data_IF_380416634380
#
_entry.id   IF_380416634380
#
_cell.length_a   1.000
_cell.length_b   1.000
_cell.length_c   1.000
_cell.angle_alpha   90.00
_cell.angle_beta   90.00
_cell.angle_gamma   90.00
#
_symmetry.space_group_name_H-M   'P 1'
#
loop_
_entity.id
_entity.type
_entity.pdbx_description
1 polymer ?
#
# COMPACT_ATOMS: atom_id res chain seq x y z
N UNK A 1 69.87 54.76 -1.90
CA UNK A 1 69.14 54.60 -2.97
C UNK A 1 68.48 53.20 -3.41
N UNK A 2 68.37 52.77 -2.58
CA UNK A 2 67.89 50.92 -2.58
C UNK A 2 65.93 50.61 -3.19
N UNK A 3 66.37 50.40 -4.14
CA UNK A 3 64.65 49.86 -4.59
C UNK A 3 64.13 49.04 -3.90
N UNK A 4 63.51 48.72 -2.90
CA UNK A 4 62.67 47.10 -2.14
C UNK A 4 61.84 47.06 -2.61
N UNK A 5 61.87 45.53 -3.20
CA UNK A 5 60.97 45.08 -4.19
C UNK A 5 58.92 44.56 -3.56
N UNK A 6 58.34 45.28 -3.92
CA UNK A 6 57.17 44.40 -3.01
C UNK A 6 56.74 43.38 -3.72
N UNK A 7 56.79 42.44 -3.02
CA UNK A 7 56.22 41.08 -3.13
C UNK A 7 54.71 41.07 -2.61
N UNK A 8 54.15 41.27 -4.09
CA UNK A 8 52.55 40.88 -3.85
C UNK A 8 52.29 39.42 -3.80
N UNK A 9 51.79 39.35 -2.23
CA UNK A 9 51.10 37.64 -2.22
C UNK A 9 49.61 37.82 -2.84
N UNK A 10 49.46 37.37 -4.00
CA UNK A 10 48.11 36.86 -4.45
C UNK A 10 47.56 35.39 -3.53
N UNK A 11 47.12 35.74 -2.30
CA UNK A 11 46.57 34.79 -2.17
C UNK A 11 45.72 34.08 -2.68
N UNK A 12 45.34 33.17 -3.78
CA UNK A 12 44.17 32.34 -4.58
C UNK A 12 43.30 32.29 -3.09
N UNK A 13 42.79 32.36 -3.43
CA UNK A 13 41.20 31.76 -2.66
C UNK A 13 41.04 30.65 -3.84
N UNK A 14 41.06 29.81 -3.16
CA UNK A 14 40.56 28.72 -3.76
C UNK A 14 38.83 28.16 -2.98
N UNK A 15 37.32 29.00 -3.61
CA UNK A 15 36.61 29.07 -3.32
C UNK A 15 36.11 27.47 -3.80
N UNK A 16 36.34 26.59 -3.02
CA UNK A 16 35.45 25.24 -3.26
C UNK A 16 33.82 25.52 -3.46
N UNK A 17 33.84 25.36 -4.53
CA UNK A 17 31.86 25.09 -4.88
C UNK A 17 31.76 23.90 -4.72
N UNK A 18 31.10 23.84 -3.40
CA UNK A 18 30.78 22.80 -3.05
C UNK A 18 29.35 22.46 -3.51
N UNK A 19 29.47 21.64 -4.68
CA UNK A 19 28.35 21.24 -5.60
C UNK A 19 27.20 20.83 -4.24
N UNK A 20 26.33 21.14 -3.99
CA UNK A 20 25.25 20.67 -3.36
C UNK A 20 24.32 20.01 -4.15
N UNK A 21 24.69 18.79 -4.25
CA UNK A 21 23.87 17.29 -4.44
C UNK A 21 22.40 18.16 -4.14
N UNK A 22 21.56 18.66 -5.02
CA UNK A 22 20.37 18.21 -4.28
C UNK A 22 19.58 17.67 -3.92
N UNK A 23 19.18 17.34 -2.62
CA UNK A 23 18.47 16.31 -1.74
C UNK A 23 17.39 16.38 -2.71
N UNK A 24 17.10 15.23 -3.59
CA UNK A 24 15.62 15.04 -4.05
C UNK A 24 14.86 14.75 -3.18
N UNK A 25 13.82 15.41 -2.83
CA UNK A 25 12.60 15.03 -1.82
C UNK A 25 12.31 13.01 -1.96
N UNK A 26 12.42 12.42 -1.22
CA UNK A 26 11.84 10.97 -1.11
C UNK A 26 10.87 11.15 -1.18
N UNK A 27 10.23 9.74 -2.36
CA UNK A 27 8.52 9.40 -2.69
C UNK A 27 8.04 8.44 -1.24
N UNK A 28 7.23 9.33 -0.48
CA UNK A 28 6.68 8.38 0.60
C UNK A 28 5.81 7.33 -0.40
N UNK A 29 5.99 6.30 -0.01
CA UNK A 29 4.79 5.24 -0.18
C UNK A 29 4.66 4.15 0.77
N UNK A 30 3.62 3.29 0.68
CA UNK A 30 3.07 2.68 2.12
C UNK A 30 2.66 1.57 1.91
N UNK A 31 3.07 0.15 3.17
CA UNK A 31 2.08 -1.02 2.78
C UNK A 31 1.51 -1.14 4.07
N UNK A 32 0.08 -1.24 4.37
CA UNK A 32 -1.40 -1.04 5.01
C UNK A 32 -1.81 -3.00 5.17
N UNK A 33 -1.86 -3.02 6.43
CA UNK A 33 -2.49 -4.29 7.23
C UNK A 33 -2.27 -4.89 7.78
N UNK A 34 -2.77 -5.94 8.27
CA UNK A 34 -3.08 -6.47 9.91
C UNK A 34 -1.46 -6.69 10.39
N UNK A 35 -0.55 -5.67 10.57
CA UNK A 35 0.92 -6.32 11.19
C UNK A 35 0.45 -6.65 12.64
N UNK A 36 -0.59 -6.61 13.53
CA UNK A 36 -0.69 -7.08 14.19
C UNK A 36 -2.24 -7.91 14.48
N UNK A 37 -2.60 -8.44 15.52
CA UNK A 37 -3.86 -9.52 15.86
C UNK A 37 -3.73 -10.60 15.06
N UNK A 38 -4.99 -11.30 15.03
CA UNK A 38 -5.27 -12.62 14.58
C UNK A 38 -4.24 -12.77 12.76
N UNK A 39 -4.66 -12.23 12.09
CA UNK A 39 -3.96 -11.93 10.43
C UNK A 39 -2.74 -11.61 10.60
N UNK A 40 -1.80 -11.46 11.89
CA UNK A 40 -0.41 -10.76 11.53
C UNK A 40 0.56 -11.43 10.80
N UNK A 41 0.45 -12.57 11.03
CA UNK A 41 1.48 -13.62 9.61
C UNK A 41 1.36 -12.92 7.77
N UNK A 42 -0.07 -12.59 7.65
CA UNK A 42 0.08 -12.18 6.55
C UNK A 42 0.25 -10.54 6.59
N UNK A 43 0.10 -10.08 7.64
CA UNK A 43 0.85 -8.45 7.50
C UNK A 43 1.92 -8.42 7.45
N UNK A 44 3.00 -9.58 8.19
CA UNK A 44 4.09 -9.86 8.23
C UNK A 44 4.81 -9.91 6.57
N UNK A 45 4.08 -10.60 5.96
CA UNK A 45 4.22 -10.81 4.52
C UNK A 45 4.24 -10.21 4.02
N UNK A 46 3.28 -9.16 3.96
CA UNK A 46 3.23 -8.05 3.17
C UNK A 46 4.58 -6.43 3.69
N UNK A 47 4.55 -6.80 4.80
CA UNK A 47 5.61 -5.95 5.27
C UNK A 47 7.37 -6.05 4.89
N UNK A 48 7.45 -7.44 5.03
CA UNK A 48 8.92 -8.29 3.94
C UNK A 48 8.84 -8.02 2.51
N UNK A 49 7.56 -7.64 1.95
CA UNK A 49 7.21 -7.95 0.37
C UNK A 49 7.81 -6.65 0.15
N UNK A 50 6.87 -5.60 0.85
CA UNK A 50 7.35 -4.05 0.36
C UNK A 50 8.94 -3.89 0.88
N UNK A 51 9.34 -3.88 2.39
CA UNK A 51 10.84 -3.87 2.56
C UNK A 51 11.85 -4.27 1.16
N UNK A 52 11.51 -5.31 0.88
CA UNK A 52 12.63 -5.57 -0.35
C UNK A 52 12.29 -4.93 -1.75
N UNK A 53 11.24 -4.98 -2.32
CA UNK A 53 10.50 -4.07 -3.01
C UNK A 53 11.20 -2.72 -2.75
N UNK A 54 11.33 -2.19 -2.01
CA UNK A 54 11.59 -0.76 -1.77
C UNK A 54 13.40 -0.82 -1.75
N UNK A 55 13.84 -1.57 -1.15
CA UNK A 55 15.41 -1.74 -0.89
C UNK A 55 16.07 -2.06 -2.73
N UNK A 56 15.12 -2.95 -2.78
CA UNK A 56 15.69 -2.89 -4.54
C UNK A 56 15.37 -1.89 -5.45
N UNK A 57 14.10 -1.56 -5.43
CA UNK A 57 14.31 -0.39 -6.22
C UNK A 57 14.68 1.03 -5.70
N UNK A 58 15.42 0.92 -5.04
CA UNK A 58 16.63 2.54 -4.04
C UNK A 58 17.82 1.80 -4.30
N UNK A 59 18.43 0.93 -4.71
CA UNK A 59 19.68 0.00 -4.40
C UNK A 59 19.88 0.51 -6.61
N UNK A 60 18.71 0.39 -7.54
CA UNK A 60 18.36 0.20 -8.26
C UNK A 60 18.33 2.17 -8.86
N UNK A 61 18.58 2.71 -7.75
CA UNK A 61 18.75 4.31 -8.10
C UNK A 61 17.36 5.12 -7.71
N UNK A 62 16.15 4.45 -7.42
CA UNK A 62 15.03 4.82 -6.96
C UNK A 62 13.68 4.96 -8.41
N UNK A 63 13.14 5.88 -8.31
CA UNK A 63 11.99 6.27 -8.90
C UNK A 63 12.08 7.53 -9.35
N UNK A 64 12.38 7.42 -10.68
CA UNK A 64 12.77 8.47 -11.21
C UNK A 64 13.83 9.79 -10.29
N UNK A 65 15.14 8.90 -10.24
CA UNK A 65 15.77 9.65 -9.47
C UNK A 65 16.33 9.92 -7.87
N UNK A 66 14.61 9.46 -7.55
CA UNK A 66 14.45 9.60 -6.26
C UNK A 66 14.47 8.07 -5.08
N UNK A 67 14.61 8.31 -3.87
CA UNK A 67 14.51 7.02 -2.84
C UNK A 67 13.33 7.04 -3.04
N UNK A 68 12.68 5.72 -2.46
CA UNK A 68 11.46 5.50 -1.73
C UNK A 68 11.56 5.48 -0.16
N UNK A 69 10.92 6.11 0.39
CA UNK A 69 10.62 5.85 1.67
C UNK A 69 9.46 4.88 2.08
N UNK A 70 9.04 4.00 2.86
CA UNK A 70 8.41 2.89 3.02
C UNK A 70 7.89 3.31 4.42
N UNK A 71 6.26 3.65 4.57
CA UNK A 71 6.04 3.19 5.45
C UNK A 71 4.74 2.44 6.10
N UNK A 72 4.92 2.38 7.34
CA UNK A 72 4.16 0.58 8.18
C UNK A 72 2.53 1.56 8.45
N UNK A 73 1.26 0.69 7.91
CA UNK A 73 -0.18 1.16 8.32
C UNK A 73 -0.16 0.08 9.01
N UNK A 74 -0.44 -0.43 10.69
CA UNK A 74 -1.14 -1.69 11.21
C UNK A 74 -2.53 -0.92 11.12
N UNK A 75 -4.06 -1.80 10.44
CA UNK A 75 -5.11 -1.87 10.75
C UNK A 75 -5.99 -2.93 11.24
N UNK A 76 -5.22 -4.08 12.11
CA UNK A 76 -5.13 -5.35 12.52
C UNK A 76 -6.65 -5.73 12.22
N UNK A 77 -6.43 -5.49 10.69
CA UNK A 77 -8.24 -6.12 9.94
C UNK A 77 -9.65 -5.18 10.39
N UNK A 78 -9.46 -4.15 11.40
CA UNK A 78 -10.23 -3.19 11.95
C UNK A 78 -10.61 -2.27 11.08
N UNK A 79 -12.01 -2.05 10.70
CA UNK A 79 -12.52 -0.91 9.53
C UNK A 79 -12.17 0.50 10.09
N UNK A 80 -12.09 0.69 11.88
CA UNK A 80 -12.17 2.03 12.30
C UNK A 80 -10.88 2.03 12.22
N UNK A 81 -9.92 1.22 12.61
CA UNK A 81 -8.19 1.41 12.68
C UNK A 81 -8.34 1.61 11.50
N UNK A 82 -8.27 0.94 9.83
CA UNK A 82 -7.66 1.32 8.99
C UNK A 82 -8.64 3.06 8.28
N UNK A 83 -9.12 3.47 8.53
CA UNK A 83 -9.88 4.88 8.31
C UNK A 83 -8.50 5.71 9.71
N UNK A 84 -8.37 6.01 10.40
CA UNK A 84 -7.56 6.18 10.51
C UNK A 84 -6.02 5.86 10.22
N UNK A 85 -5.23 4.58 9.97
CA UNK A 85 -4.12 4.40 9.69
C UNK A 85 -4.08 5.29 8.29
N UNK A 86 -5.28 4.91 7.19
CA UNK A 86 -5.53 5.89 6.23
C UNK A 86 -5.24 7.23 6.12
N UNK A 87 -6.02 8.16 7.22
CA UNK A 87 -5.22 9.50 7.11
C UNK A 87 -4.17 9.57 8.04
N UNK A 88 -3.81 9.07 8.72
CA UNK A 88 -2.30 8.77 9.18
C UNK A 88 -1.29 9.10 7.88
N UNK A 89 -1.73 7.58 6.95
CA UNK A 89 -0.41 8.04 5.75
C UNK A 89 -0.98 8.82 4.78
N UNK A 90 -1.96 9.54 4.84
CA UNK A 90 -1.66 10.77 4.09
C UNK A 90 -1.66 12.01 4.64
N UNK A 91 -1.77 11.96 5.83
CA UNK A 91 -0.98 13.26 6.51
C UNK A 91 0.48 13.55 6.18
N UNK A 92 1.41 12.21 6.06
CA UNK A 92 2.58 11.86 5.96
C UNK A 92 3.30 11.62 4.28
N UNK A 93 2.36 12.64 3.89
CA UNK A 93 2.64 13.16 2.19
C UNK A 93 2.73 11.25 1.41
N UNK A 94 2.13 10.36 1.76
CA UNK A 94 2.25 9.11 1.07
C UNK A 94 0.99 9.27 -0.13
N UNK A 95 1.39 8.88 -1.14
CA UNK A 95 0.93 8.99 -2.62
C UNK A 95 0.65 7.11 -3.00
N UNK A 96 1.14 5.98 -2.44
CA UNK A 96 0.54 4.97 -3.02
C UNK A 96 0.99 3.85 -1.90
N UNK A 97 -0.31 2.94 -1.91
CA UNK A 97 -0.42 2.22 -0.68
C UNK A 97 -0.62 0.81 -1.32
N UNK A 98 0.04 0.06 -0.79
CA UNK A 98 0.37 -1.42 -1.36
C UNK A 98 -0.55 -2.37 -0.01
N UNK A 99 -1.92 -2.18 0.15
CA UNK A 99 -3.07 -2.48 0.42
C UNK A 99 -4.26 -2.46 0.52
N UNK A 100 -5.27 -2.43 1.48
CA UNK A 100 -4.80 -3.34 3.06
C UNK A 100 -5.05 -4.53 2.87
N UNK A 101 -5.08 -5.82 3.44
CA UNK A 101 -5.22 -7.08 3.02
C UNK A 101 -6.72 -7.24 3.35
N UNK A 102 -7.39 -7.33 4.61
CA UNK A 102 -8.64 -7.27 4.89
C UNK A 102 -9.24 -6.75 4.04
N UNK A 103 -10.41 -7.11 3.66
CA UNK A 103 -11.71 -6.56 2.63
C UNK A 103 -12.20 -5.06 3.54
N UNK A 104 -12.59 -6.01 4.64
CA UNK A 104 -13.11 -4.99 6.07
C UNK A 104 -12.70 -3.53 6.19
N UNK A 105 -11.30 -3.71 5.90
CA UNK A 105 -10.32 -2.87 6.04
C UNK A 105 -9.71 -1.50 4.74
N UNK A 106 -9.64 -2.17 3.05
CA UNK A 106 -9.99 -1.84 2.13
C UNK A 106 -10.73 -0.74 1.61
N UNK A 107 -11.89 -1.12 1.74
CA UNK A 107 -13.31 -0.65 1.24
C UNK A 107 -13.79 0.56 2.35
N UNK A 108 -13.37 0.78 3.38
CA UNK A 108 -13.70 2.19 4.35
C UNK A 108 -12.04 2.89 3.84
N UNK A 109 -10.99 2.54 3.60
CA UNK A 109 -9.61 3.34 3.77
C UNK A 109 -9.68 3.71 2.19
N UNK A 110 -10.54 3.41 1.03
CA UNK A 110 -10.59 3.57 -0.19
C UNK A 110 -11.02 5.10 -0.32
N UNK A 111 -12.28 5.10 0.74
CA UNK A 111 -12.40 6.31 0.29
C UNK A 111 -11.29 7.37 0.78
N UNK A 112 -10.66 8.01 2.12
CA UNK A 112 -10.04 8.72 2.12
C UNK A 112 -8.61 8.44 1.16
N UNK A 113 -8.42 7.88 0.83
CA UNK A 113 -7.45 7.52 -0.42
C UNK A 113 -8.01 8.51 -1.45
N UNK A 114 -9.50 8.00 -1.86
CA UNK A 114 -9.75 8.89 -2.95
C UNK A 114 -9.97 10.48 -3.03
N UNK A 115 -10.40 10.64 -1.41
CA UNK A 115 -10.44 12.10 -1.07
C UNK A 115 -8.89 12.95 -1.22
N UNK A 116 -8.23 12.08 -0.78
CA UNK A 116 -6.75 12.44 -0.88
C UNK A 116 -5.39 12.35 -2.14
N UNK A 117 -6.20 11.93 -3.52
CA UNK A 117 -5.85 11.26 -4.18
C UNK A 117 -4.36 10.35 -3.96
N UNK A 118 -4.71 9.39 -3.39
CA UNK A 118 -3.77 8.14 -2.75
C UNK A 118 -3.87 7.16 -3.88
N UNK A 119 -3.10 6.78 -4.68
CA UNK A 119 -3.58 5.33 -5.10
C UNK A 119 -3.06 4.28 -4.21
N UNK A 120 -4.34 3.30 -4.21
CA UNK A 120 -4.64 1.97 -3.24
C UNK A 120 -4.61 0.81 -4.64
N UNK A 121 -3.51 0.42 -3.73
CA UNK A 121 -3.56 -1.67 -4.22
C UNK A 121 -3.28 -2.63 -3.90
N UNK A 122 -4.91 -3.21 -3.38
CA UNK A 122 -4.96 -4.16 -2.43
C UNK A 122 -4.51 -5.73 -2.86
N UNK A 123 -3.16 -6.28 -2.28
CA UNK A 123 -2.98 -7.87 -2.84
C UNK A 123 -3.87 -8.85 -2.72
N UNK A 124 -4.90 -8.54 -1.50
CA UNK A 124 -6.08 -10.01 -0.92
C UNK A 124 -7.15 -9.38 -0.49
N UNK A 125 -7.68 -8.25 -0.82
CA UNK A 125 -8.82 -7.71 -0.85
C UNK A 125 -9.90 -8.60 -2.23
N UNK A 126 -10.75 -9.38 -2.10
CA UNK A 126 -11.19 -10.09 -2.70
C UNK A 126 -13.11 -9.47 -2.93
N UNK A 127 -13.49 -8.81 -1.77
CA UNK A 127 -14.80 -8.70 -2.11
C UNK A 127 -15.28 -7.53 -3.45
N UNK A 128 -15.93 -7.29 -4.44
CA UNK A 128 -16.16 -7.20 -5.17
C UNK A 128 -16.59 -5.41 -5.20
N UNK A 129 -17.50 -4.87 -4.12
CA UNK A 129 -17.07 -3.73 -3.66
C UNK A 129 -15.91 -2.72 -3.38
N UNK A 130 -14.69 -3.56 -3.46
CA UNK A 130 -13.61 -2.55 -3.52
C UNK A 130 -13.60 -1.52 -4.90
N UNK A 131 -13.40 -2.17 -6.05
CA UNK A 131 -13.19 -1.87 -6.73
C UNK A 131 -14.81 -1.21 -8.10
N UNK A 132 -16.12 -1.71 -7.20
CA UNK A 132 -17.54 -1.62 -8.19
C UNK A 132 -17.83 -0.07 -7.57
N UNK A 133 -17.53 0.76 -7.19
CA UNK A 133 -17.05 1.95 -7.18
C UNK A 133 -16.81 2.73 -7.44
N UNK A 134 -16.66 2.81 -8.69
CA UNK A 134 -15.67 4.01 -9.73
C UNK A 134 -14.94 4.96 -9.15
N UNK A 135 -14.25 4.39 -8.01
CA UNK A 135 -13.06 5.03 -7.76
C UNK A 135 -12.05 4.68 -8.74
N UNK A 136 -11.31 5.93 -9.08
CA UNK A 136 -10.17 5.65 -10.37
C UNK A 136 -8.80 5.17 -9.93
N UNK A 137 -8.54 5.08 -8.77
CA UNK A 137 -7.48 5.23 -7.86
C UNK A 137 -7.22 4.34 -6.80
N UNK A 138 -8.62 2.84 -7.02
CA UNK A 138 -8.16 1.44 -6.19
C UNK A 138 -8.39 1.05 -7.22
N UNK A 139 -7.35 -0.30 -7.05
CA UNK A 139 -7.09 -1.38 -7.68
C UNK A 139 -6.71 -2.34 -6.83
N UNK A 140 -6.88 -3.97 -7.27
CA UNK A 140 -6.15 -4.80 -6.19
C UNK A 140 -5.97 -5.71 -7.58
N UNK A 141 -5.00 -6.65 -7.06
CA UNK A 141 -4.30 -7.43 -8.31
C UNK A 141 -4.22 -9.52 -7.58
N UNK A 142 -5.29 -8.95 -7.09
CA UNK A 142 -6.21 -10.55 -6.67
C UNK A 142 -7.35 -10.94 -7.50
N UNK A 143 -8.23 -12.09 -7.01
CA UNK A 143 -9.30 -12.84 -7.79
C UNK A 143 -10.54 -12.00 -7.17
N UNK A 144 -11.75 -12.12 -7.37
CA UNK A 144 -13.22 -11.38 -6.90
C UNK A 144 -13.82 -13.18 -6.46
N UNK A 145 -14.10 -12.26 -5.36
CA UNK A 145 -15.46 -13.17 -4.59
C UNK A 145 -16.78 -13.47 -5.31
N UNK A 146 -17.06 -12.61 -6.42
CA UNK A 146 -17.81 -12.93 -7.23
C UNK A 146 -17.43 -13.78 -8.70
N UNK A 147 -16.51 -14.22 -8.60
CA UNK A 147 -15.73 -15.45 -9.36
C UNK A 147 -15.84 -16.95 -8.49
N UNK A 148 -15.05 -16.54 -7.48
CA UNK A 148 -14.77 -17.38 -6.32
C UNK A 148 -16.18 -18.19 -5.85
N UNK A 149 -17.74 -17.27 -5.44
CA UNK A 149 -18.61 -17.51 -5.18
C UNK A 149 -19.35 -18.44 -6.49
N UNK A 150 -19.27 -17.96 -7.42
CA UNK A 150 -19.80 -18.64 -8.54
C UNK A 150 -18.91 -20.52 -8.54
N UNK A 151 -17.97 -20.14 -8.82
CA UNK A 151 -17.37 -21.03 -9.03
C UNK A 151 -17.94 -22.92 -7.53
N UNK A 152 -17.76 -22.29 -6.52
CA UNK A 152 -17.71 -22.58 -5.41
C UNK A 152 -19.87 -23.09 -5.55
N UNK A 153 -20.47 -21.97 -5.62
CA UNK A 153 -22.04 -22.49 -6.10
C UNK A 153 -22.48 -23.71 -7.09
N UNK A 154 -21.70 -23.41 -8.06
CA UNK A 154 -21.73 -24.46 -8.67
C UNK A 154 -21.38 -25.96 -8.59
N UNK A 155 -20.28 -25.76 -8.03
CA UNK A 155 -19.93 -27.28 -7.19
C UNK A 155 -20.87 -28.17 -6.19
N UNK A 156 -21.15 -26.74 -5.50
CA UNK A 156 -22.42 -27.40 -4.38
C UNK A 156 -23.37 -27.92 -4.93
N UNK A 157 -23.57 -27.02 -5.81
CA UNK A 157 -25.34 -27.92 -6.53
C UNK A 157 -25.00 -29.05 -7.28
N UNK A 158 -23.79 -29.38 -8.30
CA UNK A 158 -23.75 -30.77 -9.05
C UNK A 158 -23.19 -31.40 -7.80
N UNK A 159 -22.39 -31.06 -6.37
CA UNK A 159 -21.95 -32.47 -6.11
C UNK A 159 -22.79 -32.95 -5.13
N UNK A 160 -23.69 -32.19 -4.41
CA UNK A 160 -24.47 -32.25 -3.14
C UNK A 160 -26.34 -32.09 -3.65
N UNK A 161 -26.61 -32.49 -4.97
CA UNK A 161 -28.20 -32.47 -5.44
C UNK A 161 -28.59 -33.00 -4.06
N UNK A 162 -29.64 -32.49 -4.23
CA UNK A 162 -31.07 -32.96 -3.61
C UNK A 162 -30.81 -33.06 -1.85
N UNK A 163 -28.91 -32.52 -1.28
CA UNK A 163 -28.76 -32.21 -0.18
C UNK A 163 -28.89 -30.96 0.32
N UNK A 164 -29.18 -30.83 1.53
CA UNK A 164 -29.57 -29.59 2.69
C UNK A 164 -28.17 -28.94 2.72
N UNK A 165 -27.52 -27.35 2.26
CA UNK A 165 -26.44 -27.30 2.59
C UNK A 165 -26.35 -25.43 3.39
N UNK A 166 -25.42 -25.70 4.51
CA UNK A 166 -25.66 -24.72 4.94
C UNK A 166 -24.60 -23.64 4.55
N UNK A 167 -24.26 -22.44 4.84
CA UNK A 167 -23.55 -21.49 4.23
C UNK A 167 -23.22 -20.74 5.67
N UNK A 168 -21.78 -20.88 6.24
CA UNK A 168 -21.60 -19.74 6.95
C UNK A 168 -20.66 -19.05 6.83
N UNK A 169 -20.36 -17.76 7.47
CA UNK A 169 -19.59 -16.88 7.48
C UNK A 169 -19.41 -15.72 8.81
N UNK A 170 -18.58 -15.15 8.91
CA UNK A 170 -18.03 -14.60 10.56
C UNK A 170 -18.19 -13.18 9.82
N UNK A 171 -19.85 -12.57 9.34
CA UNK A 171 -20.10 -11.44 9.64
C UNK A 171 -18.58 -10.30 8.86
N UNK A 172 -17.99 -10.12 8.80
CA UNK A 172 -16.81 -9.60 7.74
C UNK A 172 -17.09 -9.28 6.34
N UNK A 173 -16.70 -8.37 6.04
CA UNK A 173 -16.84 -7.45 4.54
C UNK A 173 -17.04 -9.01 3.81
N UNK A 174 -15.73 -9.47 4.03
CA UNK A 174 -14.75 -10.98 3.16
C UNK A 174 -16.18 -12.33 3.59
N UNK A 175 -15.86 -12.79 4.41
CA UNK A 175 -17.22 -13.59 4.81
C UNK A 175 -18.12 -13.67 4.49
N UNK A 176 -19.01 -12.60 4.87
CA UNK A 176 -19.99 -12.10 4.12
C UNK A 176 -20.59 -12.13 3.02
N UNK A 177 -19.74 -10.99 1.95
CA UNK A 177 -19.43 -11.51 0.65
C UNK A 177 -19.61 -12.36 -0.22
N UNK A 178 -18.62 -13.43 0.51
CA UNK A 178 -18.42 -14.83 -0.40
C UNK A 178 -19.20 -15.20 -0.13
N UNK A 179 -19.89 -15.44 0.99
CA UNK A 179 -20.45 -16.53 1.52
C UNK A 179 -22.06 -15.64 0.70
N UNK A 180 -22.49 -14.45 0.39
CA UNK A 180 -23.75 -13.94 -0.44
C UNK A 180 -23.12 -14.26 -1.91
N UNK A 181 -22.09 -14.42 -2.30
CA UNK A 181 -22.01 -15.11 -3.39
C UNK A 181 -21.63 -15.95 -3.89
N UNK A 182 -21.82 -17.29 -3.24
CA UNK A 182 -21.73 -18.71 -3.22
C UNK A 182 -23.36 -19.29 -2.89
N UNK A 183 -24.09 -18.06 -2.88
CA UNK A 183 -25.86 -18.34 -2.68
C UNK A 183 -26.48 -18.28 -4.04
N UNK A 184 -25.77 -17.72 -4.79
CA UNK A 184 -26.77 -17.06 -6.28
C UNK A 184 -26.65 -18.12 -6.93
#
# INVERSE_FOLDING_TARGET
MNRRILFMWVAAAAVGLATAVPVRAEIAIATAGPMTGQYASFGEQMRRGAEMAVSDLNAAGGVLGQKLRLEIGDDACDPKQAVAVANQLASKGVRFVAGHFCSGSSIPASNVYAEEDMLQISPASTNPKLTERNLANVFRVCGRDDQQGLVAGNFLADRFKGKKIAVVHDKTAYGKGLADETRK
#
